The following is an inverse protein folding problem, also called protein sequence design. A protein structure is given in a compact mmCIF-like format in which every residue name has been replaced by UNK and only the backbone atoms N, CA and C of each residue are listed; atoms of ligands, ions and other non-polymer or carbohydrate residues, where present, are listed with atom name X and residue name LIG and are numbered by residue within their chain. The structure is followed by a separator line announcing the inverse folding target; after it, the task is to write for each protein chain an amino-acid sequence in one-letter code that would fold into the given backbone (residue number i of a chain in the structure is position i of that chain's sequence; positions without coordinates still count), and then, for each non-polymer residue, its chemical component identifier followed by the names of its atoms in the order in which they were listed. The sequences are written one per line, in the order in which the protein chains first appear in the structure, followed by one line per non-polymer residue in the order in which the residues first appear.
data_IF_714449469585
#
_entry.id   IF_714449469585
#
_cell.length_a   1.000
_cell.length_b   1.000
_cell.length_c   1.000
_cell.angle_alpha   90.00
_cell.angle_beta   90.00
_cell.angle_gamma   90.00
#
_symmetry.space_group_name_H-M   'P 1'
#
loop_
_entity.id
_entity.type
_entity.pdbx_description
1 polymer ?
#
# COMPACT_ATOMS: atom_id res chain seq x y z
N UNK A 1 -10.92 -22.24 11.66
CA UNK A 1 -9.74 -23.67 11.15
C UNK A 1 -9.66 -23.03 9.81
N UNK A 2 -8.29 -22.02 9.99
CA UNK A 2 -8.19 -20.65 8.84
C UNK A 2 -7.38 -21.93 7.85
N UNK A 3 -7.98 -22.61 6.88
CA UNK A 3 -6.85 -23.25 5.73
C UNK A 3 -5.99 -22.32 5.49
N UNK A 4 -4.43 -23.26 5.37
CA UNK A 4 -3.26 -22.14 4.98
C UNK A 4 -3.30 -21.77 3.44
N UNK A 5 -3.37 -20.61 3.42
CA UNK A 5 -3.50 -19.58 1.93
C UNK A 5 -2.09 -20.10 1.54
N UNK A 6 -2.45 -19.93 0.35
CA UNK A 6 -0.93 -20.46 -0.44
C UNK A 6 -0.04 -19.22 -0.35
N UNK A 7 1.65 -19.72 0.05
CA UNK A 7 2.24 -18.15 0.06
C UNK A 7 2.12 -17.58 -1.25
N UNK A 8 2.12 -16.22 -0.47
CA UNK A 8 1.61 -15.26 -1.19
C UNK A 8 2.55 -14.26 -0.72
N UNK A 9 3.29 -13.13 -1.70
CA UNK A 9 4.23 -12.32 -1.22
C UNK A 9 3.55 -11.08 -1.83
N UNK A 10 3.70 -10.40 -0.57
CA UNK A 10 2.63 -9.01 -1.26
C UNK A 10 3.79 -7.95 -0.45
N UNK A 11 2.77 -6.78 -1.23
CA UNK A 11 3.70 -5.73 -0.41
C UNK A 11 3.04 -4.31 0.00
N UNK A 12 3.36 -3.28 0.89
CA UNK A 12 2.40 -2.44 1.24
C UNK A 12 2.25 -1.13 0.45
N UNK A 13 0.99 -0.81 -0.22
CA UNK A 13 0.68 0.30 -0.81
C UNK A 13 0.34 1.66 0.02
N UNK A 14 0.41 2.67 -0.44
CA UNK A 14 -0.45 4.01 0.06
C UNK A 14 -1.33 3.93 -1.07
N UNK A 15 -2.67 4.48 -0.21
CA UNK A 15 -3.26 4.56 -1.25
C UNK A 15 -4.57 5.82 -0.47
N UNK A 16 -4.72 6.72 -1.26
CA UNK A 16 -6.08 8.01 -1.28
C UNK A 16 -7.50 7.00 -1.40
N UNK A 17 -8.26 7.30 -0.61
CA UNK A 17 -9.85 6.69 -0.56
C UNK A 17 -10.72 7.53 -1.37
N UNK A 18 -10.05 8.89 -1.86
CA UNK A 18 -10.78 9.95 -3.18
C UNK A 18 -10.69 9.22 -4.20
N UNK A 19 -11.67 8.76 -4.87
CA UNK A 19 -11.57 8.56 -6.30
C UNK A 19 -10.75 9.43 -7.46
N UNK A 20 -10.94 10.37 -6.95
CA UNK A 20 -10.24 11.43 -8.16
C UNK A 20 -9.35 11.75 -7.99
N UNK A 21 -8.11 11.72 -6.46
CA UNK A 21 -6.83 11.38 -6.56
C UNK A 21 -6.26 10.32 -6.76
N UNK A 22 -7.13 8.99 -6.83
CA UNK A 22 -6.29 7.82 -7.21
C UNK A 22 -6.26 7.29 -8.77
N UNK A 23 -7.46 8.03 -9.66
CA UNK A 23 -6.63 8.43 -11.03
C UNK A 23 -6.30 9.03 -11.28
N UNK A 24 -5.71 9.97 -10.61
CA UNK A 24 -4.98 11.44 -10.82
C UNK A 24 -3.17 10.75 -10.73
N UNK A 25 -3.20 9.78 -9.50
CA UNK A 25 -1.94 8.79 -9.59
C UNK A 25 -1.60 7.56 -10.29
N UNK A 26 -2.24 7.22 -10.83
CA UNK A 26 -2.13 6.54 -12.29
C UNK A 26 -1.10 7.17 -13.30
N UNK A 27 -1.67 8.54 -13.26
CA UNK A 27 -0.46 9.45 -14.25
C UNK A 27 0.13 10.27 -14.10
N UNK A 28 0.21 9.95 -12.77
CA UNK A 28 1.93 10.34 -11.79
C UNK A 28 2.98 9.55 -12.91
N UNK A 29 4.15 10.66 -13.50
CA UNK A 29 5.21 10.39 -14.04
C UNK A 29 6.14 9.43 -13.11
N UNK A 30 6.45 8.23 -13.61
CA UNK A 30 7.86 7.31 -12.59
C UNK A 30 8.94 8.31 -11.78
N UNK A 31 9.32 9.20 -12.64
CA UNK A 31 10.22 9.94 -11.78
C UNK A 31 9.30 11.02 -10.64
N UNK A 32 8.27 10.97 -10.41
CA UNK A 32 7.53 11.85 -9.88
C UNK A 32 6.94 10.61 -8.28
N UNK A 33 6.56 9.32 -9.09
CA UNK A 33 6.16 8.21 -8.28
C UNK A 33 7.23 7.76 -6.71
N UNK A 34 8.59 7.78 -7.42
CA UNK A 34 9.66 7.76 -7.01
C UNK A 34 9.98 8.61 -5.62
N UNK A 35 9.65 10.09 -5.35
CA UNK A 35 9.83 10.82 -4.73
C UNK A 35 8.46 11.06 -3.84
N UNK A 36 7.29 10.33 -4.61
CA UNK A 36 5.92 9.97 -3.23
C UNK A 36 6.19 8.93 -2.62
N UNK A 37 6.70 8.02 -3.19
CA UNK A 37 7.18 6.80 -1.85
C UNK A 37 6.99 7.01 -0.57
N UNK A 38 7.59 8.01 -0.07
CA UNK A 38 8.52 8.54 1.32
C UNK A 38 6.92 9.77 1.83
N UNK A 39 5.94 10.02 0.73
CA UNK A 39 5.03 10.92 1.42
C UNK A 39 3.79 10.06 2.06
N UNK A 40 3.51 11.20 3.34
CA UNK A 40 2.20 10.37 4.19
C UNK A 40 1.06 11.19 3.85
N UNK A 41 0.98 11.85 3.25
CA UNK A 41 0.03 12.57 2.53
C UNK A 41 0.16 12.80 1.19
N UNK A 42 -1.35 12.34 0.71
CA UNK A 42 -1.65 12.62 -0.77
C UNK A 42 -1.59 14.02 -1.31
N UNK A 43 -0.89 14.22 -2.65
CA UNK A 43 -0.12 15.09 -3.12
C UNK A 43 -1.34 15.83 -3.95
N UNK A 44 -2.46 16.15 -3.88
CA UNK A 44 -3.80 16.04 -4.54
C UNK A 44 -4.74 16.45 -3.58
N UNK A 45 -5.16 16.09 -2.65
CA UNK A 45 -6.13 16.42 -2.13
C UNK A 45 -5.48 16.39 -0.43
N UNK A 46 -4.73 16.44 0.02
CA UNK A 46 -3.53 16.91 1.00
C UNK A 46 -4.51 15.98 2.32
N UNK A 47 -4.73 14.85 2.10
CA UNK A 47 -5.32 14.14 3.31
C UNK A 47 -4.24 12.86 3.65
N UNK A 48 -4.28 11.79 4.61
CA UNK A 48 -3.46 11.31 4.72
C UNK A 48 -3.81 9.65 4.17
N UNK A 49 -2.37 9.38 3.39
CA UNK A 49 -2.67 8.33 3.08
C UNK A 49 -2.57 6.70 3.90
N UNK A 50 -3.49 6.10 3.44
CA UNK A 50 -4.11 4.70 4.05
C UNK A 50 -3.04 3.52 3.42
N UNK A 51 -2.38 2.76 4.38
CA UNK A 51 -1.93 1.18 3.93
C UNK A 51 -2.55 0.19 3.45
N UNK A 52 -2.17 -0.65 2.84
CA UNK A 52 -3.20 -1.01 2.79
C UNK A 52 -2.47 -2.82 2.27
N UNK A 53 -2.59 -4.02 2.15
CA UNK A 53 -1.97 -4.81 1.39
C UNK A 53 -2.29 -5.47 0.23
N UNK A 54 -1.23 -5.34 -1.02
CA UNK A 54 -1.28 -5.33 -1.87
C UNK A 54 -2.34 -6.53 -2.81
N UNK A 55 -2.06 -7.88 -1.66
CA UNK A 55 -2.40 -9.23 -1.95
C UNK A 55 -4.09 -9.09 -1.65
N UNK A 56 -4.63 -8.66 -0.85
CA UNK A 56 -5.90 -8.69 -0.34
C UNK A 56 -6.85 -7.37 -0.05
N UNK A 57 -5.85 -6.25 -0.41
CA UNK A 57 -6.51 -4.77 -0.51
C UNK A 57 -7.06 -4.56 0.92
N UNK A 58 -6.59 -4.98 2.27
CA UNK A 58 -7.17 -5.11 3.85
C UNK A 58 -6.61 -3.57 3.58
N UNK A 59 -7.19 -2.81 4.52
CA UNK A 59 -6.19 -1.55 5.36
C UNK A 59 -5.34 -2.18 6.41
N UNK A 60 -3.98 -1.60 6.38
CA UNK A 60 -3.20 -1.80 7.66
C UNK A 60 -3.33 -0.63 8.45
N UNK A 61 -2.29 -0.55 9.67
CA UNK A 61 -2.67 0.21 10.92
C UNK A 61 -1.11 0.75 10.82
N UNK A 62 0.25 0.04 10.53
CA UNK A 62 1.12 0.52 10.50
C UNK A 62 2.35 -0.19 9.21
N UNK A 63 3.14 0.27 8.74
CA UNK A 63 3.92 -1.04 7.97
C UNK A 63 5.26 -1.65 8.58
N UNK A 64 5.23 -1.34 9.84
CA UNK A 64 5.99 -2.25 10.30
C UNK A 64 5.37 -3.66 10.78
N UNK A 65 4.63 -4.12 9.70
CA UNK A 65 4.41 -5.39 9.57
C UNK A 65 5.29 -6.34 8.94
N UNK A 66 5.53 -7.55 9.32
CA UNK A 66 6.10 -8.52 8.56
C UNK A 66 5.36 -9.14 7.74
N UNK A 67 4.13 -9.74 7.67
CA UNK A 67 3.07 -10.44 7.47
C UNK A 67 1.82 -9.51 7.72
N UNK A 68 0.75 -9.57 6.42
CA UNK A 68 -0.41 -9.10 6.54
C UNK A 68 -1.46 -10.23 7.86
N UNK A 69 -1.99 -9.43 8.87
CA UNK A 69 -3.01 -9.93 9.66
C UNK A 69 -4.00 -10.51 9.38
N UNK A 70 -4.39 -10.25 7.74
CA UNK A 70 -6.01 -10.43 7.19
C UNK A 70 -5.67 -11.92 6.06
N UNK A 71 -4.74 -11.77 5.43
CA UNK A 71 -4.48 -12.68 4.53
C UNK A 71 -3.20 -13.74 4.89
N UNK A 72 -2.69 -13.32 5.59
CA UNK A 72 -0.86 -14.25 6.07
C UNK A 72 -0.07 -13.85 5.42
N UNK A 73 -0.11 -12.86 4.04
CA UNK A 73 1.04 -13.02 3.39
C UNK A 73 1.94 -12.05 3.69
N UNK A 74 3.67 -12.97 3.33
CA UNK A 74 4.64 -12.13 3.94
C UNK A 74 4.92 -10.77 2.74
N UNK A 75 5.14 -9.56 3.48
CA UNK A 75 5.70 -8.82 2.84
C UNK A 75 6.56 -8.55 2.55
N UNK A 76 7.14 -8.50 1.62
CA UNK A 76 9.01 -8.13 0.93
C UNK A 76 9.59 -7.37 1.83
N UNK A 77 10.54 -7.87 2.91
CA UNK A 77 11.77 -7.41 3.51
C UNK A 77 12.71 -5.80 2.60
N UNK A 78 11.73 -4.81 3.51
CA UNK A 78 11.95 -3.36 2.78
C UNK A 78 11.17 -3.11 1.82
N UNK A 79 10.11 -2.84 1.85
CA UNK A 79 8.68 -2.63 1.12
C UNK A 79 8.41 -1.68 1.79
N UNK A 80 9.22 -0.55 0.85
CA UNK A 80 9.38 1.06 0.17
C UNK A 80 8.30 0.81 -0.30
N UNK A 81 7.08 2.37 0.08
CA UNK A 81 5.87 2.12 -0.51
C UNK A 81 5.32 2.80 -1.71
N UNK A 82 5.68 1.56 -3.15
CA UNK A 82 5.32 2.22 -4.59
C UNK A 82 4.29 2.97 -4.55
#
# INVERSE_FOLDING_TARGET
MTEPKSPCTGHLEKICLDNECSEAWEKISPAMAEHLADFIFCPFCAEELHLQCSACKEGLTNKDFKYCPWCGCEFEDGATVS
#
